data_IF_650591495530
#
_entry.id   IF_650591495530
#
_cell.length_a   1.000
_cell.length_b   1.000
_cell.length_c   1.000
_cell.angle_alpha   90.00
_cell.angle_beta   90.00
_cell.angle_gamma   90.00
#
_symmetry.space_group_name_H-M   'P 1'
#
loop_
_entity.id
_entity.type
_entity.pdbx_description
1 polymer ?
#
# COMPACT_ATOMS: atom_id res chain seq x y z
N UNK A 1 -57.30 -4.28 24.76
CA UNK A 1 -56.27 -4.88 25.27
C UNK A 1 -54.90 -4.78 24.34
N UNK A 2 -54.05 -4.66 24.50
CA UNK A 2 -52.78 -5.01 24.92
C UNK A 2 -52.18 -5.65 24.15
N UNK A 3 -50.80 -5.50 23.76
CA UNK A 3 -49.77 -6.31 23.10
C UNK A 3 -48.89 -5.30 22.52
N UNK A 4 -48.03 -4.28 23.14
CA UNK A 4 -46.57 -4.18 23.77
C UNK A 4 -45.85 -4.44 22.39
N UNK A 5 -45.17 -3.58 21.87
CA UNK A 5 -43.63 -3.30 22.05
C UNK A 5 -42.67 -4.64 21.72
N UNK A 6 -42.48 -4.29 20.20
CA UNK A 6 -41.02 -5.32 20.32
C UNK A 6 -40.24 -3.80 19.61
N UNK A 7 -39.79 -3.52 20.77
CA UNK A 7 -38.46 -2.53 20.66
C UNK A 7 -37.59 -3.37 20.36
N UNK A 8 -37.16 -4.09 18.87
CA UNK A 8 -35.83 -5.06 18.41
C UNK A 8 -34.73 -4.03 19.08
N UNK A 9 -33.67 -4.65 19.89
CA UNK A 9 -32.43 -3.97 20.27
C UNK A 9 -31.29 -4.05 18.99
N UNK A 10 -31.31 -2.51 18.45
CA UNK A 10 -30.58 -1.82 17.45
C UNK A 10 -29.27 -2.02 17.98
N UNK A 11 -29.03 -2.79 18.52
CA UNK A 11 -27.74 -2.79 19.34
C UNK A 11 -26.45 -3.99 18.69
N UNK A 12 -26.29 -3.79 17.79
CA UNK A 12 -24.98 -4.91 17.66
C UNK A 12 -24.57 -4.72 16.02
N UNK A 13 -24.29 -3.40 16.32
CA UNK A 13 -23.47 -2.85 14.99
C UNK A 13 -22.16 -2.38 15.03
N UNK A 14 -21.66 -2.00 16.80
CA UNK A 14 -20.62 -1.52 17.02
C UNK A 14 -19.36 -2.84 17.14
N UNK A 15 -18.52 -3.25 16.20
CA UNK A 15 -17.59 -3.95 16.36
C UNK A 15 -16.74 -4.50 15.73
N UNK A 16 -17.24 -4.33 14.28
CA UNK A 16 -15.70 -4.61 13.47
C UNK A 16 -14.93 -3.41 12.66
N UNK A 17 -14.30 -2.40 13.89
CA UNK A 17 -13.68 -1.45 12.91
C UNK A 17 -12.55 -2.21 12.64
N UNK A 18 -12.26 -3.02 11.69
CA UNK A 18 -10.94 -3.99 11.35
C UNK A 18 -9.84 -2.75 11.24
N UNK A 19 -8.85 -2.93 11.83
CA UNK A 19 -7.69 -1.79 11.70
C UNK A 19 -7.12 -2.79 10.44
N UNK A 20 -7.67 -2.28 8.98
CA UNK A 20 -6.61 -1.98 8.15
C UNK A 20 -5.09 -1.80 8.31
N UNK A 21 -4.29 -2.63 9.02
CA UNK A 21 -2.63 -2.18 9.11
C UNK A 21 -2.34 -1.65 7.75
N UNK A 22 -1.39 -1.03 6.83
CA UNK A 22 -0.30 -0.89 6.48
C UNK A 22 0.46 -1.88 6.54
N UNK A 23 0.55 -2.90 5.53
CA UNK A 23 1.37 -3.72 5.58
C UNK A 23 2.88 -3.43 5.00
N UNK A 24 4.04 -2.92 5.50
CA UNK A 24 5.41 -2.71 4.85
C UNK A 24 5.74 -4.34 3.87
N UNK A 25 6.37 -3.83 2.82
CA UNK A 25 6.59 -5.13 1.87
C UNK A 25 8.12 -4.23 1.56
N UNK A 26 9.27 -5.50 1.57
CA UNK A 26 10.27 -5.42 1.07
C UNK A 26 10.47 -5.99 -0.03
N UNK A 27 10.69 -4.78 -1.18
CA UNK A 27 10.31 -4.62 -2.78
C UNK A 27 11.88 -4.55 -3.71
N UNK A 28 12.65 -5.61 -3.86
CA UNK A 28 13.80 -5.92 -4.55
C UNK A 28 13.66 -4.80 -6.16
N UNK A 29 15.06 -4.40 -6.08
CA UNK A 29 15.21 -3.50 -7.46
C UNK A 29 14.75 -4.32 -8.45
N UNK A 30 14.12 -4.25 -9.59
CA UNK A 30 13.40 -5.22 -10.64
C UNK A 30 14.70 -4.30 -11.92
N UNK A 31 14.54 -2.93 -12.87
CA UNK A 31 15.45 -2.33 -13.17
C UNK A 31 15.99 -1.08 -12.84
N UNK A 32 17.22 -0.80 -13.16
CA UNK A 32 17.61 0.64 -13.64
C UNK A 32 17.56 1.09 -15.16
N UNK A 33 16.62 2.11 -15.23
CA UNK A 33 16.45 2.69 -16.85
C UNK A 33 17.26 3.81 -16.22
N UNK A 34 18.64 4.12 -17.57
CA UNK A 34 18.92 5.29 -18.09
C UNK A 34 18.11 6.22 -18.89
N UNK A 35 17.38 7.06 -18.11
CA UNK A 35 16.93 8.09 -19.02
C UNK A 35 17.92 9.49 -19.86
N UNK A 36 19.31 9.38 -20.04
CA UNK A 36 19.92 10.08 -20.22
C UNK A 36 19.48 11.41 -20.15
N UNK A 37 19.04 12.75 -20.77
CA UNK A 37 19.94 13.99 -20.14
C UNK A 37 18.42 13.74 -18.84
N UNK A 38 17.54 12.75 -18.58
CA UNK A 38 16.71 13.24 -17.84
C UNK A 38 16.81 12.43 -16.85
N UNK A 39 17.91 12.23 -16.52
CA UNK A 39 18.63 11.26 -15.15
C UNK A 39 18.41 9.52 -15.46
N UNK A 40 18.44 9.16 -13.93
CA UNK A 40 18.30 7.97 -13.95
C UNK A 40 16.79 7.30 -13.09
N UNK A 41 16.01 6.08 -13.64
CA UNK A 41 15.04 5.88 -12.95
C UNK A 41 15.65 4.35 -12.10
N UNK A 42 15.38 4.06 -10.86
CA UNK A 42 15.24 2.65 -10.54
C UNK A 42 13.17 2.10 -10.17
N UNK A 43 13.29 1.27 -11.25
CA UNK A 43 11.96 0.57 -10.94
C UNK A 43 12.08 -0.94 -9.91
N UNK A 44 10.68 -0.62 -9.44
CA UNK A 44 10.07 -1.76 -8.44
C UNK A 44 8.95 -1.99 -8.68
N UNK A 45 8.58 -3.73 -8.95
CA UNK A 45 7.60 -4.12 -9.37
C UNK A 45 7.12 -5.15 -8.23
N UNK A 46 6.05 -5.16 -8.09
CA UNK A 46 5.40 -5.68 -6.81
C UNK A 46 3.90 -5.55 -7.34
N UNK A 47 3.37 -7.01 -7.12
CA UNK A 47 1.80 -7.17 -7.39
C UNK A 47 1.39 -6.70 -8.84
N UNK A 48 1.95 -6.50 -10.09
CA UNK A 48 1.94 -5.67 -10.84
C UNK A 48 1.51 -4.72 -10.99
N UNK A 49 2.17 -3.87 -10.01
CA UNK A 49 2.56 -2.01 -10.01
C UNK A 49 3.83 -2.17 -9.85
N UNK A 50 4.18 -1.00 -10.69
CA UNK A 50 5.38 -0.50 -10.78
C UNK A 50 5.50 1.11 -9.83
N UNK A 51 6.41 0.76 -8.94
CA UNK A 51 7.36 1.81 -8.05
C UNK A 51 8.78 2.58 -9.26
N UNK A 52 8.59 3.59 -9.04
CA UNK A 52 9.78 4.49 -9.98
C UNK A 52 10.13 5.60 -9.15
N UNK A 53 11.10 5.37 -8.87
CA UNK A 53 12.01 6.50 -7.99
C UNK A 53 13.16 6.81 -8.95
N UNK A 54 13.31 8.25 -9.08
CA UNK A 54 14.23 8.99 -10.12
C UNK A 54 15.63 9.16 -8.94
N UNK A 55 16.67 8.94 -9.76
CA UNK A 55 17.78 9.06 -8.62
C UNK A 55 18.91 10.19 -10.04
N UNK A 56 19.72 10.94 -8.83
CA UNK A 56 20.39 11.82 -9.58
C UNK A 56 22.00 11.26 -9.76
N UNK A 57 22.60 11.88 -10.62
CA UNK A 57 23.78 11.33 -11.33
C UNK A 57 24.68 10.88 -9.94
N UNK A 58 25.66 10.29 -9.81
CA UNK A 58 26.21 9.44 -9.28
C UNK A 58 25.51 8.72 -8.18
N UNK A 59 24.26 8.74 -7.81
CA UNK A 59 23.77 8.44 -6.84
C UNK A 59 22.99 7.04 -7.29
N UNK A 60 23.44 5.13 -7.04
CA UNK A 60 23.21 4.09 -6.93
C UNK A 60 21.28 3.82 -6.25
N UNK A 61 20.86 3.40 -7.30
CA UNK A 61 19.66 2.33 -7.54
C UNK A 61 19.77 1.75 -5.45
N UNK A 62 18.63 1.59 -4.81
CA UNK A 62 18.96 0.83 -3.76
C UNK A 62 18.16 -0.82 -4.18
N UNK A 63 19.38 -1.52 -3.56
CA UNK A 63 18.55 -2.86 -4.31
C UNK A 63 17.26 -3.53 -3.37
N UNK A 64 16.88 -2.51 -2.47
CA UNK A 64 15.66 -3.18 -2.18
C UNK A 64 14.84 -1.91 -1.65
N UNK A 65 13.75 -1.58 -1.12
CA UNK A 65 12.97 -0.03 -0.78
C UNK A 65 11.57 -1.29 -0.01
N UNK A 66 11.51 -0.67 0.71
CA UNK A 66 9.85 -0.75 1.51
C UNK A 66 8.79 -0.17 0.98
N UNK A 67 7.86 -0.70 0.84
CA UNK A 67 6.28 -0.46 0.08
C UNK A 67 5.59 -0.38 1.47
N UNK A 68 4.60 0.33 1.59
CA UNK A 68 3.26 0.30 2.22
C UNK A 68 2.05 0.05 1.11
N UNK A 69 1.42 -0.98 1.56
CA UNK A 69 0.44 -1.74 1.21
C UNK A 69 -0.84 -1.55 2.06
N UNK A 70 -1.55 -1.03 1.58
CA UNK A 70 -3.26 -1.48 1.65
C UNK A 70 -3.74 -2.46 1.30
N UNK A 71 -4.08 -3.50 2.15
CA UNK A 71 -4.51 -4.54 2.00
C UNK A 71 -5.86 -4.19 1.95
N UNK A 72 -6.96 -4.23 0.80
CA UNK A 72 -8.52 -3.42 1.06
C UNK A 72 -9.42 -4.60 1.17
#
# INVERSE_FOLDING_TARGET
MKYFTKCVPLLLFFGLAARAGAETVAVSLSQEQDGGAQGRACIYVYQGKAEFRTVKAGESCQPEILLETHEG
#
